data_IF_821510792937
#
_entry.id   IF_821510792937
#
_cell.length_a   1.000
_cell.length_b   1.000
_cell.length_c   1.000
_cell.angle_alpha   90.00
_cell.angle_beta   90.00
_cell.angle_gamma   90.00
#
_symmetry.space_group_name_H-M   'P 1'
#
loop_
_entity.id
_entity.type
_entity.pdbx_description
1 polymer ?
#
# COMPACT_ATOMS: atom_id res chain seq x y z
N UNK A 1 -21.78 -11.08 1.92
CA UNK A 1 -21.86 -10.41 0.31
C UNK A 1 -20.43 -10.46 -0.26
N UNK A 2 -19.37 -11.68 -0.20
CA UNK A 2 -17.88 -11.72 -0.13
C UNK A 2 -17.88 -12.43 -1.59
N UNK A 3 -18.47 -13.61 -2.10
CA UNK A 3 -17.86 -14.33 -2.60
C UNK A 3 -18.30 -14.32 -3.92
N UNK A 4 -19.07 -13.03 -4.69
CA UNK A 4 -18.95 -12.76 -5.75
C UNK A 4 -18.24 -12.12 -6.67
N UNK A 5 -17.10 -11.69 -6.59
CA UNK A 5 -16.22 -10.10 -6.88
C UNK A 5 -14.32 -11.18 -7.33
N UNK A 6 -14.43 -12.22 -6.53
CA UNK A 6 -12.96 -12.97 -7.13
C UNK A 6 -12.97 -13.13 -8.66
N UNK A 7 -11.83 -12.12 -8.97
CA UNK A 7 -11.05 -11.95 -10.78
C UNK A 7 -11.92 -10.55 -11.54
N UNK A 8 -13.24 -10.06 -10.69
CA UNK A 8 -14.13 -9.07 -11.26
C UNK A 8 -13.33 -7.56 -11.28
N UNK A 9 -12.59 -7.71 -9.86
CA UNK A 9 -12.21 -6.21 -9.80
C UNK A 9 -10.68 -6.13 -10.60
N UNK A 10 -10.35 -5.14 -11.68
CA UNK A 10 -8.74 -4.94 -12.03
C UNK A 10 -8.30 -3.75 -11.21
N UNK A 11 -7.49 -3.81 -10.07
CA UNK A 11 -6.37 -2.90 -9.74
C UNK A 11 -5.99 -1.42 -10.35
N UNK A 12 -6.12 -0.99 -10.70
CA UNK A 12 -5.71 0.64 -11.59
C UNK A 12 -4.40 0.58 -10.59
N UNK A 13 -3.35 -0.64 -11.87
CA UNK A 13 -1.62 -0.45 -11.32
C UNK A 13 -0.89 0.62 -11.15
N UNK A 14 -1.27 1.85 -12.33
CA UNK A 14 -0.73 2.81 -13.03
C UNK A 14 -0.20 3.95 -11.21
N UNK A 15 -2.18 4.04 -11.14
CA UNK A 15 -2.22 5.09 -10.34
C UNK A 15 -1.53 4.71 -8.91
N UNK A 16 -1.18 3.36 -8.61
CA UNK A 16 -0.64 3.10 -7.57
C UNK A 16 1.06 2.93 -7.62
N UNK A 17 1.34 2.78 -9.00
CA UNK A 17 2.92 2.56 -9.20
C UNK A 17 3.04 4.29 -8.70
N UNK A 18 2.87 4.89 -8.92
CA UNK A 18 2.64 6.84 -8.93
C UNK A 18 2.57 7.26 -7.81
N UNK A 19 2.20 6.63 -6.58
CA UNK A 19 2.02 6.68 -5.02
C UNK A 19 3.31 6.10 -4.73
N UNK A 20 3.79 5.07 -4.88
CA UNK A 20 4.77 4.12 -4.26
C UNK A 20 6.10 5.02 -4.63
N UNK A 21 6.77 5.25 -3.20
CA UNK A 21 8.16 5.17 -3.00
C UNK A 21 9.25 4.59 -3.54
N UNK A 22 10.32 5.02 -3.76
CA UNK A 22 11.31 4.33 -4.69
C UNK A 22 11.76 2.44 -4.02
N UNK A 23 11.75 2.79 -2.72
CA UNK A 23 11.96 1.70 -1.97
C UNK A 23 11.28 0.72 -2.04
N UNK A 24 9.97 0.70 -2.20
CA UNK A 24 8.68 -0.26 -2.40
C UNK A 24 8.31 -0.77 -3.97
N UNK A 25 8.80 0.15 -4.97
CA UNK A 25 8.75 -0.31 -5.84
C UNK A 25 8.84 -2.04 -6.43
N UNK A 26 10.11 -2.27 -5.49
CA UNK A 26 10.24 -4.00 -5.86
C UNK A 26 9.17 -5.10 -5.24
N UNK A 27 8.82 -4.51 -4.15
CA UNK A 27 7.53 -4.98 -3.51
C UNK A 27 6.15 -5.13 -4.54
N UNK A 28 6.07 -4.02 -4.65
CA UNK A 28 5.29 -3.64 -5.56
C UNK A 28 4.85 -4.28 -6.82
N UNK A 29 6.26 -4.70 -7.46
CA UNK A 29 6.44 -5.05 -8.56
C UNK A 29 5.88 -7.00 -8.26
N UNK A 30 6.42 -7.28 -7.00
CA UNK A 30 6.14 -8.67 -6.86
C UNK A 30 4.93 -8.73 -5.95
N UNK A 31 4.13 -7.97 -5.66
CA UNK A 31 2.56 -8.52 -5.58
C UNK A 31 1.56 -8.44 -6.64
N UNK A 32 1.85 -7.32 -7.98
CA UNK A 32 1.64 -7.49 -8.96
C UNK A 32 1.59 -9.03 -9.67
N UNK A 33 2.78 -9.07 -10.24
CA UNK A 33 3.22 -10.60 -10.44
C UNK A 33 2.21 -11.82 -9.95
N UNK A 34 2.72 -11.57 -8.37
CA UNK A 34 1.46 -12.94 -7.49
C UNK A 34 0.09 -12.65 -8.25
N UNK A 35 -0.93 -11.55 -8.16
CA UNK A 35 -2.10 -11.36 -8.49
C UNK A 35 -2.31 -11.73 -10.31
N UNK A 36 -1.33 -11.03 -10.93
CA UNK A 36 -1.22 -11.58 -12.07
C UNK A 36 -1.66 -13.01 -12.71
N UNK A 37 -0.52 -13.69 -12.03
CA UNK A 37 -0.63 -15.11 -11.86
C UNK A 37 -1.64 -15.64 -11.19
N UNK A 38 -2.02 -15.24 -10.07
CA UNK A 38 -3.88 -16.26 -9.55
C UNK A 38 -4.85 -15.87 -10.33
N UNK A 39 -4.75 -14.61 -10.76
CA UNK A 39 -6.15 -14.39 -11.87
C UNK A 39 -5.81 -14.95 -13.04
N UNK A 40 -4.77 -15.21 -13.62
CA UNK A 40 -4.62 -16.43 -15.21
C UNK A 40 -4.82 -17.49 -14.88
N UNK A 41 -4.10 -17.59 -13.43
CA UNK A 41 -4.87 -19.14 -12.65
C UNK A 41 -6.30 -19.88 -12.72
N UNK A 42 -7.18 -18.51 -11.89
CA UNK A 42 -8.43 -18.29 -11.87
C UNK A 42 -8.91 -18.81 -13.39
N UNK A 43 -8.20 -17.61 -14.03
CA UNK A 43 -9.09 -17.39 -15.81
C UNK A 43 -9.16 -18.65 -16.31
N UNK A 44 -8.47 -19.44 -15.76
CA UNK A 44 -7.72 -20.96 -16.75
C UNK A 44 -8.76 -21.80 -16.21
N UNK A 45 -9.31 -21.96 -14.97
CA UNK A 45 -10.51 -22.89 -14.36
C UNK A 45 -11.83 -22.54 -15.24
N UNK A 46 -12.21 -23.21 -15.40
CA UNK A 46 -13.78 -23.50 -16.17
C UNK A 46 -14.75 -23.10 -14.81
N UNK A 47 -15.54 -22.36 -14.51
CA UNK A 47 -16.33 -22.00 -13.41
C UNK A 47 -17.60 -23.20 -12.80
N UNK A 48 -17.81 -24.01 -13.85
CA UNK A 48 -18.42 -25.80 -13.75
C UNK A 48 -17.29 -26.78 -14.44
N UNK A 49 -17.47 -28.00 -13.53
CA UNK A 49 -16.78 -28.86 -13.86
C UNK A 49 -17.19 -29.63 -15.22
N UNK A 50 -16.25 -29.98 -15.79
CA UNK A 50 -17.23 -30.50 -17.57
C UNK A 50 -17.76 -31.85 -16.82
N UNK A 51 -19.08 -31.90 -17.28
CA UNK A 51 -20.09 -32.74 -17.45
C UNK A 51 -19.84 -33.98 -18.06
N UNK A 52 -19.50 -34.98 -16.98
CA UNK A 52 -18.81 -36.29 -17.46
C UNK A 52 -20.47 -37.02 -18.21
N UNK A 53 -20.13 -37.56 -19.42
CA UNK A 53 -20.80 -38.32 -20.24
C UNK A 53 -21.73 -39.78 -19.85
N UNK A 54 -21.96 -39.42 -18.70
CA UNK A 54 -22.54 -40.65 -18.16
C UNK A 54 -23.32 -42.08 -19.09
N UNK A 55 -23.96 -41.66 -20.25
CA UNK A 55 -24.46 -42.41 -21.50
C UNK A 55 -23.79 -43.31 -22.25
N UNK A 56 -22.35 -42.66 -22.56
CA UNK A 56 -21.26 -43.33 -22.92
C UNK A 56 -20.65 -44.51 -22.24
N UNK A 57 -20.56 -44.23 -20.62
CA UNK A 57 -20.00 -45.54 -19.88
C UNK A 57 -20.98 -46.24 -19.66
N UNK A 58 -22.22 -46.06 -19.19
CA UNK A 58 -23.67 -46.41 -19.14
C UNK A 58 -23.39 -47.81 -20.31
N UNK A 59 -23.51 -47.63 -21.43
CA UNK A 59 -23.71 -48.15 -22.96
C UNK A 59 -22.64 -49.19 -22.82
N UNK A 60 -20.96 -48.85 -22.61
CA UNK A 60 -19.79 -49.19 -22.58
C UNK A 60 -19.39 -50.53 -21.37
N UNK A 61 -19.61 -50.45 -20.43
CA UNK A 61 -19.71 -50.85 -19.09
C UNK A 61 -20.59 -52.32 -18.78
N UNK A 62 -20.17 -53.05 -19.16
CA UNK A 62 -21.23 -54.47 -19.12
C UNK A 62 -21.47 -55.02 -17.16
N UNK A 63 -20.90 -54.07 -16.62
CA UNK A 63 -21.96 -54.06 -15.40
C UNK A 63 -23.04 -53.84 -15.15
N UNK A 64 -23.94 -54.58 -15.07
CA UNK A 64 -25.30 -53.42 -14.76
C UNK A 64 -25.29 -52.53 -13.04
N UNK A 65 -25.69 -51.71 -12.80
CA UNK A 65 -25.66 -50.42 -11.74
C UNK A 65 -24.56 -50.31 -11.22
N UNK A 66 -23.58 -50.66 -11.83
CA UNK A 66 -22.24 -49.93 -11.36
C UNK A 66 -22.03 -48.46 -12.11
N UNK A 67 -22.16 -48.28 -13.21
CA UNK A 67 -22.01 -46.77 -13.31
C UNK A 67 -23.13 -45.45 -12.73
N UNK A 68 -24.75 -46.47 -12.58
CA UNK A 68 -25.87 -45.43 -11.90
C UNK A 68 -25.46 -45.09 -10.30
N UNK A 69 -24.35 -46.60 -9.74
CA UNK A 69 -23.64 -46.02 -8.29
C UNK A 69 -22.81 -44.95 -8.08
N UNK A 70 -21.80 -44.94 -8.79
CA UNK A 70 -20.58 -43.64 -9.48
C UNK A 70 -21.34 -42.43 -9.77
N UNK A 71 -22.65 -42.06 -10.58
CA UNK A 71 -22.91 -41.50 -10.99
C UNK A 71 -23.83 -40.88 -9.59
N UNK A 72 -24.51 -41.73 -9.02
CA UNK A 72 -25.08 -41.30 -7.19
C UNK A 72 -24.32 -40.53 -6.08
N UNK A 73 -22.78 -41.53 -6.57
CA UNK A 73 -21.51 -41.07 -5.61
C UNK A 73 -21.00 -39.75 -5.94
N UNK A 74 -20.79 -39.61 -7.17
CA UNK A 74 -20.52 -38.42 -7.50
C UNK A 74 -21.70 -36.82 -7.55
N UNK A 75 -22.75 -37.22 -7.85
CA UNK A 75 -24.19 -36.13 -7.55
C UNK A 75 -23.93 -35.65 -6.14
N UNK A 76 -23.69 -36.54 -5.08
CA UNK A 76 -23.33 -36.79 -3.93
C UNK A 76 -22.18 -35.62 -2.67
N UNK A 77 -20.98 -35.33 -3.41
CA UNK A 77 -20.20 -34.71 -3.35
C UNK A 77 -20.41 -32.68 -3.62
N UNK A 78 -20.31 -33.01 -2.51
CA UNK A 78 -20.52 -31.03 -2.12
C UNK A 78 -18.94 -30.55 -2.59
N UNK A 79 -18.64 -30.21 -3.11
CA UNK A 79 -17.83 -29.18 -2.96
C UNK A 79 -17.59 -28.02 -1.83
N UNK A 80 -17.14 -27.39 -0.93
CA UNK A 80 -16.92 -26.68 0.04
C UNK A 80 -16.29 -25.75 -0.15
N UNK A 81 -17.12 -24.56 -0.11
CA UNK A 81 -16.48 -23.47 -0.59
C UNK A 81 -15.46 -22.65 0.51
N UNK A 82 -13.79 -22.48 0.04
CA UNK A 82 -13.13 -21.93 1.15
C UNK A 82 -13.72 -20.82 2.19
N UNK A 83 -13.22 -21.11 3.43
CA UNK A 83 -13.79 -20.10 4.11
C UNK A 83 -13.09 -19.34 4.22
N UNK A 84 -13.08 -17.72 4.29
CA UNK A 84 -12.49 -16.41 4.45
C UNK A 84 -11.93 -16.17 5.63
N UNK A 85 -10.57 -16.12 6.07
CA UNK A 85 -10.00 -15.91 7.04
C UNK A 85 -8.82 -14.54 7.65
N UNK A 86 -9.32 -13.88 6.19
CA UNK A 86 -8.18 -12.40 5.85
C UNK A 86 -8.64 -11.29 5.73
N UNK A 87 -9.99 -11.37 5.36
CA UNK A 87 -11.04 -9.57 5.52
C UNK A 87 -10.91 -9.28 6.28
N UNK A 88 -10.96 -10.09 7.54
CA UNK A 88 -10.96 -8.97 8.72
C UNK A 88 -9.59 -8.61 9.46
N UNK A 89 -8.40 -9.44 8.89
CA UNK A 89 -7.25 -8.59 9.34
C UNK A 89 -7.14 -7.69 8.51
N UNK A 90 -7.28 -7.78 7.05
CA UNK A 90 -6.90 -6.54 6.55
C UNK A 90 -7.74 -5.57 7.03
N UNK A 91 -8.95 -5.52 6.71
CA UNK A 91 -10.05 -4.26 7.71
C UNK A 91 -9.38 -3.90 8.81
N UNK A 92 -8.53 -4.28 10.07
CA UNK A 92 -7.73 -4.43 11.32
C UNK A 92 -6.74 -3.47 10.71
N UNK A 93 -5.45 -3.73 10.02
CA UNK A 93 -4.50 -3.11 9.21
C UNK A 93 -5.00 -1.73 8.50
N UNK A 94 -5.83 -1.48 7.56
CA UNK A 94 -6.44 -0.94 7.30
C UNK A 94 -6.29 0.64 8.54
N UNK A 95 -7.58 0.64 9.12
CA UNK A 95 -8.00 1.28 10.08
C UNK A 95 -6.69 1.82 11.14
N UNK A 96 -5.54 0.90 11.16
CA UNK A 96 -4.17 1.69 11.70
C UNK A 96 -3.58 2.13 10.82
N UNK A 97 -3.08 1.90 9.84
CA UNK A 97 -3.34 3.00 8.65
C UNK A 97 -3.60 3.98 8.36
N UNK A 98 -4.87 4.09 8.48
CA UNK A 98 -5.92 5.19 7.99
C UNK A 98 -5.04 6.21 9.22
N UNK A 99 -5.18 5.54 10.71
CA UNK A 99 -4.89 6.18 11.76
C UNK A 99 -3.31 7.22 11.40
N UNK A 100 -2.56 6.23 10.68
CA UNK A 100 -1.25 6.92 10.91
C UNK A 100 -1.16 8.29 9.40
N UNK A 101 -1.78 7.46 9.00
CA UNK A 101 -2.06 8.68 7.71
C UNK A 101 -2.39 9.94 7.92
N UNK A 102 -3.84 9.88 9.34
CA UNK A 102 -3.75 11.22 9.55
C UNK A 102 -2.86 11.87 10.94
N UNK A 103 -2.03 11.26 11.55
CA UNK A 103 -1.68 11.84 12.31
C UNK A 103 -0.13 12.40 11.29
N UNK A 104 0.24 11.91 10.16
CA UNK A 104 1.19 12.38 9.06
C UNK A 104 0.83 13.44 8.24
N UNK A 105 -0.49 13.62 8.10
CA UNK A 105 -1.07 14.37 7.40
C UNK A 105 -1.24 15.79 8.38
N UNK A 106 -1.35 15.90 9.25
CA UNK A 106 -1.40 16.71 10.21
C UNK A 106 0.14 17.13 10.76
N UNK A 107 1.21 16.17 10.61
CA UNK A 107 2.45 16.68 11.20
C UNK A 107 3.46 17.24 9.78
N UNK A 108 2.67 17.10 8.69
CA UNK A 108 3.10 17.43 7.26
C UNK A 108 2.52 18.90 7.41
N UNK A 109 1.06 19.13 7.85
CA UNK A 109 0.75 20.35 7.38
C UNK A 109 1.51 21.44 8.46
N UNK A 110 1.36 21.07 9.97
CA UNK A 110 2.20 22.08 10.52
C UNK A 110 3.97 22.47 9.86
N UNK A 111 4.31 21.08 9.88
CA UNK A 111 6.04 21.95 8.93
C UNK A 111 5.88 22.41 7.65
N UNK A 112 4.51 22.50 6.87
CA UNK A 112 4.06 23.44 5.66
C UNK A 112 3.69 24.49 6.11
N UNK A 113 3.18 25.34 7.35
CA UNK A 113 3.58 26.13 8.16
C UNK A 113 4.45 26.79 8.38
N UNK A 114 5.00 26.16 9.00
CA UNK A 114 6.73 26.56 10.10
C UNK A 114 7.63 27.25 8.36
N UNK A 115 7.77 26.25 7.63
CA UNK A 115 8.45 26.80 6.69
C UNK A 115 8.14 27.78 5.82
N UNK A 116 6.75 27.79 5.20
CA UNK A 116 5.80 29.15 5.11
C UNK A 116 6.18 30.22 5.59
N UNK A 117 6.35 30.05 6.99
CA UNK A 117 6.67 31.49 7.65
C UNK A 117 8.01 31.86 8.28
N UNK A 118 8.90 30.91 7.74
CA UNK A 118 10.65 30.68 7.32
C UNK A 118 11.25 31.75 6.30
N UNK A 119 10.32 30.94 5.29
CA UNK A 119 10.60 31.77 3.62
C UNK A 119 10.07 33.10 3.85
N UNK A 120 8.91 33.16 4.31
CA UNK A 120 8.60 35.04 4.61
C UNK A 120 9.53 35.66 5.42
N UNK A 121 9.56 35.16 6.29
CA UNK A 121 11.28 35.77 7.39
C UNK A 121 12.17 36.47 6.26
N UNK A 122 12.75 35.07 5.94
CA UNK A 122 13.76 35.63 4.94
C UNK A 122 13.59 36.05 3.67
N UNK A 123 12.36 35.88 2.74
CA UNK A 123 11.68 37.05 1.83
C UNK A 123 11.98 38.73 2.61
N UNK A 124 11.46 38.71 3.78
CA UNK A 124 11.30 40.02 4.43
C UNK A 124 12.76 40.57 4.65
N UNK A 125 13.95 40.02 5.45
CA UNK A 125 14.98 39.93 5.25
C UNK A 125 15.98 40.83 4.40
N UNK A 126 16.33 42.11 5.13
CA UNK A 126 17.40 43.08 3.49
C UNK A 126 18.53 41.69 3.03
N UNK A 127 18.84 42.17 2.14
CA UNK A 127 19.82 41.80 1.30
C UNK A 127 21.09 41.33 2.01
N UNK A 128 21.79 40.30 1.76
CA UNK A 128 23.45 40.11 2.78
C UNK A 128 24.44 41.50 2.36
N UNK A 129 24.05 41.98 1.05
CA UNK A 129 25.30 42.78 0.61
C UNK A 129 24.97 44.17 1.31
N UNK A 130 23.56 44.61 1.74
CA UNK A 130 23.16 45.73 2.24
C UNK A 130 23.21 45.94 3.31
N UNK A 131 23.38 44.71 4.45
CA UNK A 131 22.71 44.49 5.61
C UNK A 131 24.45 44.56 6.91
N UNK A 132 24.36 45.66 7.83
CA UNK A 132 25.33 45.78 8.45
C UNK A 132 25.50 44.92 9.20
N UNK A 133 27.09 44.57 10.34
CA UNK A 133 27.55 43.77 10.93
C UNK A 133 26.34 43.87 12.40
N UNK A 134 26.20 44.99 12.67
CA UNK A 134 25.63 45.50 13.65
C UNK A 134 23.83 45.06 13.45
N UNK A 135 23.56 45.39 12.03
CA UNK A 135 21.86 44.67 11.80
C UNK A 135 21.92 43.45 12.10
N UNK A 136 22.48 42.59 11.95
CA UNK A 136 22.89 41.16 12.01
C UNK A 136 23.16 40.46 13.51
N UNK A 137 23.69 41.14 13.79
CA UNK A 137 23.92 40.31 15.70
C UNK A 137 22.99 41.10 15.74
N UNK A 138 22.09 41.99 16.20
CA UNK A 138 20.98 42.38 16.31
C UNK A 138 19.57 40.98 15.73
N UNK A 139 19.70 40.62 14.59
CA UNK A 139 18.39 39.93 14.54
C UNK A 139 18.85 38.22 14.96
N UNK A 140 20.76 38.18 15.26
CA UNK A 140 21.07 36.58 15.63
C UNK A 140 21.83 37.45 17.00
N UNK A 141 21.81 37.32 18.46
CA UNK A 141 21.63 37.08 19.61
C UNK A 141 22.43 35.92 20.07
N UNK A 142 21.90 34.99 19.21
CA UNK A 142 22.52 34.02 19.94
C UNK A 142 24.62 33.98 19.23
N UNK A 143 24.71 34.60 18.23
CA UNK A 143 25.99 34.63 17.52
C UNK A 143 26.95 35.85 18.47
N UNK A 144 25.67 36.93 18.96
CA UNK A 144 26.14 37.92 19.88
C UNK A 144 26.66 36.99 21.19
N UNK A 145 26.15 36.49 21.54
CA UNK A 145 26.57 35.87 22.63
C UNK A 145 27.57 35.16 22.84
N UNK A 146 27.96 34.19 21.88
CA UNK A 146 29.09 33.24 21.00
C UNK A 146 30.21 33.99 20.94
N UNK A 147 29.74 34.92 20.43
CA UNK A 147 31.31 36.18 20.12
C UNK A 147 31.60 36.48 21.44
N UNK A 148 30.92 37.17 22.65
CA UNK A 148 31.40 37.80 23.83
C UNK A 148 31.57 36.51 24.92
N UNK A 149 31.08 35.25 24.49
CA UNK A 149 32.64 34.08 25.15
C UNK A 149 33.42 33.91 24.31
N UNK A 150 33.55 34.10 23.65
CA UNK A 150 34.63 33.65 22.85
C UNK A 150 35.98 34.50 23.05
N UNK A 151 35.66 36.10 23.29
CA UNK A 151 36.05 36.92 23.62
C UNK A 151 37.02 36.54 24.86
N UNK A 152 35.70 36.34 26.14
CA UNK A 152 35.97 35.93 27.14
C UNK A 152 36.91 35.11 27.51
N UNK A 153 37.01 34.27 26.66
CA UNK A 153 37.99 33.01 26.41
C UNK A 153 39.33 32.82 25.91
N UNK A 154 39.88 34.13 25.21
CA UNK A 154 40.60 34.46 24.81
C UNK A 154 40.61 33.54 23.51
N UNK A 155 40.05 32.92 22.83
CA UNK A 155 40.06 32.40 21.42
C UNK A 155 39.86 33.18 20.14
N UNK A 156 40.90 33.51 19.65
CA UNK A 156 40.99 34.20 18.66
C UNK A 156 40.59 33.87 16.98
N UNK A 157 40.55 32.82 17.15
CA UNK A 157 41.23 31.55 16.18
C UNK A 157 39.95 31.05 15.31
#
# INVERSE_FOLDING_TARGET
MAARRIGQYVPDWVKIASRVPAEGRADMARFRSIYDNLKSGLDSVPAKAETIDWAFYQKNISKPGMVESFRKAYEAITVPYPKDTQTAKIDVVEKEMAQECEKLMRESRMRIKEYQAEMEKIKSQKSFEDMTVDEYLEMHPELKKQADEEIKKHIWN
#
